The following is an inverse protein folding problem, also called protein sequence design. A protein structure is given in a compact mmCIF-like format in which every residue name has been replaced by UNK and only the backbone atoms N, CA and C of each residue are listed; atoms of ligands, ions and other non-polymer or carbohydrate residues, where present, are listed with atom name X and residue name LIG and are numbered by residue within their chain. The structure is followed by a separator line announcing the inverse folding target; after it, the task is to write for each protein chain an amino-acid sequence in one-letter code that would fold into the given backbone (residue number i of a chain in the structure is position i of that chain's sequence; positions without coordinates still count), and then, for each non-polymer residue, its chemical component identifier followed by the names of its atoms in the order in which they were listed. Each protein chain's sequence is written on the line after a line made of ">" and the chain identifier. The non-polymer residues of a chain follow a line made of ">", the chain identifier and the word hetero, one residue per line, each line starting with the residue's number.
data_IF_516270575757
#
_entry.id   IF_516270575757
#
_cell.length_a   1.000
_cell.length_b   1.000
_cell.length_c   1.000
_cell.angle_alpha   90.00
_cell.angle_beta   90.00
_cell.angle_gamma   90.00
#
_symmetry.space_group_name_H-M   'P 1'
#
loop_
_entity.id
_entity.type
_entity.pdbx_description
1 polymer ?
#
# COMPACT_ATOMS: atom_id res chain seq x y z
N UNK A 1 28.56 8.20 -12.86
CA UNK A 1 27.47 7.97 -13.64
C UNK A 1 26.57 7.90 -14.11
N UNK A 2 26.28 7.71 -15.28
CA UNK A 2 25.42 7.91 -16.72
C UNK A 2 23.95 8.32 -16.08
N UNK A 3 23.72 9.59 -15.97
CA UNK A 3 22.40 10.19 -15.67
C UNK A 3 21.48 9.56 -16.68
N UNK A 4 21.45 8.34 -17.01
CA UNK A 4 20.23 7.70 -18.13
C UNK A 4 19.00 7.83 -17.18
N UNK A 5 18.19 8.04 -18.03
CA UNK A 5 16.66 7.97 -17.34
C UNK A 5 15.81 7.01 -17.57
N UNK A 6 15.41 6.18 -16.26
CA UNK A 6 14.98 4.83 -16.39
C UNK A 6 13.27 5.33 -16.60
N UNK A 7 12.57 4.57 -17.60
CA UNK A 7 11.51 4.67 -17.90
C UNK A 7 10.47 3.75 -17.35
N UNK A 8 9.26 4.00 -16.96
CA UNK A 8 8.56 3.81 -16.53
C UNK A 8 7.13 2.88 -17.84
N UNK A 9 7.09 1.77 -17.92
CA UNK A 9 6.74 1.29 -19.55
C UNK A 9 5.23 0.45 -19.52
N UNK A 10 4.60 1.07 -19.65
CA UNK A 10 2.99 -0.11 -19.92
C UNK A 10 2.96 -0.25 -21.00
N UNK A 11 3.18 -1.86 -20.34
CA UNK A 11 2.55 -2.79 -21.92
C UNK A 11 1.53 -3.59 -21.67
N UNK A 12 0.78 -3.75 -22.76
CA UNK A 12 -0.70 -4.22 -22.67
C UNK A 12 -0.40 -5.56 -23.97
N UNK A 13 -0.22 -6.61 -22.94
CA UNK A 13 0.34 -8.07 -23.40
C UNK A 13 -1.09 -8.83 -24.25
N UNK A 14 -2.06 -8.10 -24.77
CA UNK A 14 -3.35 -8.63 -25.38
C UNK A 14 -3.36 -7.86 -26.65
N UNK A 15 -2.78 -6.67 -27.09
CA UNK A 15 -2.36 -6.36 -28.15
C UNK A 15 -0.74 -6.01 -28.70
N UNK A 16 -0.22 -6.71 -27.80
CA UNK A 16 1.53 -7.22 -28.17
C UNK A 16 1.91 -5.95 -28.71
N UNK A 17 1.92 -4.44 -28.23
CA UNK A 17 2.59 -3.43 -28.55
C UNK A 17 3.48 -2.90 -27.77
N UNK A 18 4.65 -2.79 -28.08
CA UNK A 18 6.70 -3.45 -27.99
C UNK A 18 6.85 -1.64 -27.31
N UNK A 19 5.95 -0.85 -27.78
CA UNK A 19 6.65 0.32 -27.51
C UNK A 19 7.52 0.69 -28.31
N UNK A 20 8.36 1.93 -28.86
CA UNK A 20 9.38 2.46 -29.75
C UNK A 20 10.45 3.44 -29.44
N UNK A 21 10.81 2.88 -27.71
CA UNK A 21 11.92 3.71 -27.69
C UNK A 21 13.08 2.85 -26.69
N UNK A 22 14.64 2.97 -27.05
CA UNK A 22 15.31 2.48 -26.79
C UNK A 22 15.50 3.24 -25.26
N UNK A 23 16.77 2.46 -24.34
CA UNK A 23 16.94 2.95 -23.03
C UNK A 23 16.59 1.81 -21.59
N UNK A 24 17.14 1.71 -20.94
CA UNK A 24 16.51 0.95 -19.30
C UNK A 24 15.33 1.60 -18.96
N UNK A 25 14.68 0.70 -18.46
CA UNK A 25 13.13 0.40 -18.38
C UNK A 25 12.75 -0.29 -17.20
N UNK A 26 11.44 0.11 -16.42
CA UNK A 26 10.59 -0.74 -16.03
C UNK A 26 9.14 -0.50 -16.58
N UNK A 27 8.71 -2.24 -16.96
CA UNK A 27 8.44 -2.86 -17.69
C UNK A 27 6.79 -3.08 -17.10
N UNK A 28 6.10 -2.67 -16.76
CA UNK A 28 5.04 -3.16 -16.18
C UNK A 28 3.88 -3.53 -17.21
N UNK A 29 3.40 -4.98 -17.12
CA UNK A 29 2.54 -5.66 -18.00
C UNK A 29 1.13 -5.85 -17.40
N UNK A 30 0.39 -5.60 -18.50
CA UNK A 30 -1.20 -5.76 -18.50
C UNK A 30 -2.17 -6.69 -19.46
N UNK A 31 -3.05 -6.97 -19.02
CA UNK A 31 -3.84 -7.63 -19.65
C UNK A 31 -5.13 -6.94 -19.79
N UNK A 32 -5.19 -5.85 -20.73
CA UNK A 32 -6.79 -4.97 -20.94
C UNK A 32 -6.17 -4.58 -19.07
N UNK A 33 -7.29 -4.32 -18.66
CA UNK A 33 -6.72 -3.18 -16.70
C UNK A 33 -6.51 -4.07 -15.83
N UNK A 34 -6.08 -5.45 -16.19
CA UNK A 34 -5.23 -6.43 -15.20
C UNK A 34 -4.01 -5.87 -15.02
N UNK A 35 -3.68 -5.58 -14.04
CA UNK A 35 -1.91 -5.61 -14.01
C UNK A 35 -1.54 -6.81 -13.68
N UNK A 36 -0.46 -7.49 -14.32
CA UNK A 36 0.30 -8.68 -14.55
C UNK A 36 1.43 -9.16 -13.25
N UNK A 37 2.23 -8.01 -13.94
CA UNK A 37 3.34 -8.37 -13.35
C UNK A 37 4.35 -7.13 -14.08
N UNK A 38 5.73 -7.28 -13.16
CA UNK A 38 6.46 -6.00 -13.85
C UNK A 38 8.00 -7.06 -14.48
N UNK A 39 8.64 -5.97 -14.87
CA UNK A 39 10.03 -6.13 -15.26
C UNK A 39 10.58 -5.47 -15.80
N UNK A 40 11.98 -5.07 -14.63
CA UNK A 40 13.02 -4.49 -14.77
C UNK A 40 14.17 -4.91 -16.26
N UNK A 41 14.51 -3.87 -17.24
CA UNK A 41 15.19 -4.44 -18.41
C UNK A 41 16.08 -3.45 -18.92
N UNK A 42 17.45 -3.85 -19.20
CA UNK A 42 18.65 -2.98 -19.46
C UNK A 42 17.90 -2.46 -20.98
N UNK A 43 19.00 -2.02 -21.15
CA UNK A 43 18.49 -1.13 -23.16
C UNK A 43 18.50 -2.11 -24.05
N UNK A 44 19.87 -3.19 -24.03
CA UNK A 44 19.80 -4.35 -24.75
C UNK A 44 19.03 -5.32 -24.31
N UNK A 45 17.63 -5.84 -23.76
CA UNK A 45 17.01 -6.26 -23.31
C UNK A 45 15.81 -6.34 -24.38
N UNK A 46 15.75 -4.72 -24.90
CA UNK A 46 14.69 -4.25 -25.41
C UNK A 46 14.86 -3.39 -26.83
N UNK A 47 13.65 -3.95 -27.59
CA UNK A 47 12.28 -4.40 -27.27
C UNK A 47 11.93 -5.85 -27.37
N UNK A 48 10.98 -6.26 -26.20
CA UNK A 48 11.00 -7.42 -26.15
C UNK A 48 10.33 -8.23 -27.08
N UNK A 49 10.91 -9.20 -27.85
CA UNK A 49 10.47 -10.30 -28.83
C UNK A 49 9.41 -10.87 -28.48
N UNK A 50 8.30 -11.07 -29.86
CA UNK A 50 7.00 -11.51 -29.76
C UNK A 50 7.37 -12.91 -29.05
N UNK A 51 8.17 -14.32 -29.57
CA UNK A 51 8.18 -14.89 -28.05
C UNK A 51 8.07 -14.94 -26.80
N UNK A 52 8.88 -14.01 -26.58
CA UNK A 52 9.67 -13.57 -24.87
C UNK A 52 8.00 -13.06 -24.42
N UNK A 53 7.63 -12.05 -25.23
CA UNK A 53 6.18 -11.41 -24.95
C UNK A 53 4.96 -12.89 -24.52
N UNK A 54 4.95 -13.44 -25.48
CA UNK A 54 4.45 -15.23 -25.37
C UNK A 54 4.19 -15.23 -24.11
N UNK A 55 5.82 -15.71 -23.59
CA UNK A 55 6.14 -16.46 -22.70
C UNK A 55 5.51 -15.66 -21.17
N UNK A 56 5.93 -14.77 -21.25
CA UNK A 56 5.52 -13.22 -20.43
C UNK A 56 4.01 -13.13 -19.99
N UNK A 57 3.60 -13.50 -20.96
CA UNK A 57 2.07 -13.74 -20.89
C UNK A 57 1.17 -15.28 -20.27
N UNK A 58 1.96 -16.37 -20.81
CA UNK A 58 1.45 -17.57 -20.26
C UNK A 58 1.88 -17.54 -18.33
N UNK A 59 3.09 -17.13 -18.30
CA UNK A 59 3.56 -17.08 -17.24
C UNK A 59 2.56 -16.03 -16.16
N UNK A 60 2.22 -15.38 -16.55
CA UNK A 60 1.79 -14.28 -15.75
C UNK A 60 0.46 -14.61 -15.72
N UNK A 61 -0.86 -14.89 -16.91
CA UNK A 61 -1.65 -15.49 -16.63
C UNK A 61 -2.10 -16.75 -15.80
N UNK A 62 -1.20 -17.77 -15.59
CA UNK A 62 -1.31 -18.93 -14.84
C UNK A 62 -1.14 -18.57 -13.46
N UNK A 63 -0.49 -17.32 -12.83
CA UNK A 63 -0.46 -16.42 -11.64
C UNK A 63 -1.74 -16.08 -11.23
N UNK A 64 -2.01 -15.35 -11.84
CA UNK A 64 -4.00 -14.80 -12.03
C UNK A 64 -4.68 -15.81 -11.68
N UNK A 65 -4.69 -17.17 -12.57
CA UNK A 65 -5.47 -18.13 -12.42
C UNK A 65 -5.67 -18.82 -10.99
N UNK A 66 -4.04 -19.24 -10.59
CA UNK A 66 -4.14 -19.91 -9.48
C UNK A 66 -4.72 -18.76 -8.47
N UNK A 67 -4.13 -17.63 -8.50
CA UNK A 67 -4.89 -16.87 -7.42
C UNK A 67 -6.18 -16.74 -7.17
N UNK A 68 -7.15 -16.74 -8.37
CA UNK A 68 -8.39 -16.28 -8.62
C UNK A 68 -9.32 -17.41 -8.69
N UNK A 69 -9.02 -18.69 -8.93
CA UNK A 69 -9.42 -19.60 -9.01
C UNK A 69 -10.53 -20.36 -7.91
N UNK A 70 -11.84 -20.31 -7.71
CA UNK A 70 -12.10 -21.19 -6.22
C UNK A 70 -12.22 -22.45 -6.42
N UNK A 71 -11.70 -22.99 -7.38
CA UNK A 71 -11.93 -24.50 -7.77
C UNK A 71 -10.02 -24.87 -7.78
N UNK A 72 -9.09 -23.83 -7.64
CA UNK A 72 -7.45 -24.29 -7.59
C UNK A 72 -7.03 -23.40 -6.02
N UNK A 73 -8.78 -23.00 -5.62
CA UNK A 73 -7.74 -22.20 -4.13
C UNK A 73 -8.00 -20.91 -4.34
N UNK A 74 -9.78 -20.99 -3.19
CA UNK A 74 -10.03 -19.09 -3.09
C UNK A 74 -8.97 -18.47 -2.22
N UNK A 75 -8.66 -17.37 -2.61
CA UNK A 75 -7.92 -15.96 -2.37
C UNK A 75 -6.60 -16.02 -1.06
N UNK A 76 -5.17 -16.84 -2.24
CA UNK A 76 -4.50 -16.72 -1.67
C UNK A 76 -4.04 -16.37 0.14
N UNK A 77 -4.23 -16.68 0.82
CA UNK A 77 -4.20 -16.11 2.51
C UNK A 77 -2.35 -15.82 2.26
N UNK A 78 -1.78 -14.41 2.96
CA UNK A 78 -0.84 -14.31 3.43
C UNK A 78 0.20 -15.00 4.35
N UNK A 79 1.32 -15.70 3.69
CA UNK A 79 2.16 -16.46 4.39
C UNK A 79 3.19 -15.12 5.76
N UNK A 80 3.76 -15.69 6.46
CA UNK A 80 4.75 -14.31 7.00
C UNK A 80 5.62 -13.90 6.25
N UNK A 81 5.99 -14.54 5.62
CA UNK A 81 6.49 -13.48 4.38
C UNK A 81 5.87 -12.06 3.49
N UNK A 82 4.56 -12.07 3.90
CA UNK A 82 3.88 -11.33 2.90
C UNK A 82 3.87 -11.46 1.27
N UNK A 83 3.81 -12.79 1.33
CA UNK A 83 3.78 -13.88 0.06
C UNK A 83 2.29 -14.66 0.00
N UNK A 84 1.79 -14.91 -1.40
CA UNK A 84 1.15 -16.01 -1.20
C UNK A 84 1.63 -17.44 -0.79
N UNK A 85 1.01 -18.13 -0.28
CA UNK A 85 1.25 -19.58 0.27
C UNK A 85 0.95 -20.37 -0.65
N UNK A 86 1.75 -20.77 -2.06
CA UNK A 86 1.62 -21.21 -3.24
C UNK A 86 1.14 -22.26 -2.76
N UNK A 87 -0.22 -22.59 -3.63
CA UNK A 87 -0.91 -23.86 -3.87
C UNK A 87 -1.20 -24.37 -5.35
N UNK A 88 0.31 -24.79 -5.70
CA UNK A 88 0.32 -25.80 -6.55
C UNK A 88 0.12 -27.00 -6.58
N UNK A 89 -0.75 -27.48 -7.17
CA UNK A 89 -0.59 -29.15 -8.47
C UNK A 89 -0.27 -28.57 -9.24
N UNK A 90 0.68 -29.13 -10.18
CA UNK A 90 0.97 -28.43 -11.64
C UNK A 90 -0.26 -29.46 -12.63
N UNK A 91 -0.94 -30.40 -11.75
CA UNK A 91 -2.50 -30.56 -12.39
C UNK A 91 -3.09 -29.87 -12.33
N UNK A 92 -3.51 -28.67 -12.01
CA UNK A 92 -4.79 -27.70 -11.59
C UNK A 92 -4.05 -26.66 -12.88
N UNK A 93 -3.16 -26.22 -13.58
CA UNK A 93 -2.11 -25.61 -14.42
C UNK A 93 -2.34 -26.22 -15.67
N UNK A 94 -2.19 -27.54 -15.61
CA UNK A 94 -2.57 -28.23 -17.22
C UNK A 94 -4.28 -29.03 -17.28
N UNK A 95 -4.68 -28.99 -16.31
CA UNK A 95 -6.41 -28.62 -16.15
C UNK A 95 -7.23 -27.26 -17.02
N UNK A 96 -6.62 -26.30 -16.56
CA UNK A 96 -6.99 -24.90 -17.28
C UNK A 96 -6.84 -25.18 -18.63
N UNK A 97 -7.89 -26.05 -19.62
CA UNK A 97 -8.67 -25.48 -20.60
C UNK A 97 -8.51 -24.01 -21.14
N UNK A 98 -8.44 -23.44 -22.08
CA UNK A 98 -8.69 -22.15 -22.09
C UNK A 98 -8.24 -20.68 -21.13
N UNK A 99 -7.20 -21.11 -20.45
CA UNK A 99 -5.73 -19.82 -19.97
C UNK A 99 -6.87 -18.44 -19.87
N UNK A 100 -6.98 -18.20 -21.67
CA UNK A 100 -7.23 -16.90 -22.49
C UNK A 100 -8.46 -16.52 -21.91
N UNK A 101 -9.26 -17.39 -22.19
CA UNK A 101 -10.73 -17.09 -21.89
C UNK A 101 -10.95 -16.89 -20.61
N UNK A 102 -10.28 -17.34 -19.32
CA UNK A 102 -10.45 -17.37 -18.14
C UNK A 102 -9.80 -16.07 -17.77
N UNK A 103 -8.91 -15.54 -18.21
CA UNK A 103 -7.90 -14.19 -18.28
C UNK A 103 -9.00 -12.98 -18.74
N UNK A 104 -9.32 -13.40 -19.82
CA UNK A 104 -10.44 -12.33 -20.28
C UNK A 104 -11.85 -12.28 -19.47
N UNK A 105 -12.03 -13.25 -18.17
CA UNK A 105 -13.01 -12.92 -17.47
C UNK A 105 -12.31 -11.95 -16.58
N UNK A 106 -11.21 -12.21 -16.16
CA UNK A 106 -10.27 -11.72 -14.83
C UNK A 106 -10.08 -10.11 -15.06
N UNK A 107 -9.92 -9.99 -16.55
CA UNK A 107 -9.42 -8.67 -17.24
C UNK A 107 -10.55 -7.85 -17.66
N UNK A 108 -11.50 -8.26 -17.48
CA UNK A 108 -12.94 -6.91 -18.08
C UNK A 108 -13.30 -6.19 -16.85
N UNK A 109 -12.92 -4.86 -17.27
CA UNK A 109 -13.03 -3.74 -17.01
C UNK A 109 -14.34 -3.84 -15.94
N UNK A 110 -13.88 -3.76 -14.62
CA UNK A 110 -15.18 -3.09 -13.83
C UNK A 110 -16.35 -2.05 -13.79
N UNK A 111 -16.84 -2.17 -13.74
CA UNK A 111 -18.46 -1.51 -14.00
C UNK A 111 -18.99 -1.11 -12.55
N UNK A 112 -18.65 -2.06 -11.56
CA UNK A 112 -19.11 -1.80 -9.99
C UNK A 112 -19.19 -0.32 -9.78
N UNK A 113 -20.49 0.03 -9.23
CA UNK A 113 -20.52 1.18 -8.72
C UNK A 113 -20.01 1.89 -7.46
N UNK A 114 -19.43 2.95 -7.78
CA UNK A 114 -18.40 3.38 -6.84
C UNK A 114 -19.30 4.46 -5.71
N UNK A 115 -20.59 5.03 -5.98
CA UNK A 115 -21.53 6.11 -5.47
C UNK A 115 -21.80 5.58 -3.98
N UNK A 116 -21.22 5.17 -2.95
CA UNK A 116 -21.46 4.66 -1.66
C UNK A 116 -19.92 5.22 -1.27
N UNK A 117 -18.88 5.33 -2.04
CA UNK A 117 -17.79 6.00 -1.92
C UNK A 117 -17.18 7.28 -1.36
N UNK A 118 -16.92 7.33 -0.50
CA UNK A 118 -15.75 8.74 0.09
C UNK A 118 -14.57 8.57 -0.21
N UNK A 119 -13.90 9.49 -1.24
CA UNK A 119 -12.80 9.65 -1.49
C UNK A 119 -11.82 10.94 -0.71
N UNK A 120 -11.52 9.77 0.29
CA UNK A 120 -9.67 11.19 1.21
C UNK A 120 -8.67 11.50 0.51
N UNK A 121 -8.21 12.95 0.45
CA UNK A 121 -7.30 13.27 -0.03
C UNK A 121 -6.77 14.33 1.14
N UNK A 122 -5.29 13.63 1.83
CA UNK A 122 -4.80 14.53 2.48
C UNK A 122 -4.09 15.41 2.14
N UNK A 123 -3.56 16.81 2.03
CA UNK A 123 -2.72 17.85 1.33
C UNK A 123 -1.93 18.64 2.30
N UNK A 124 -0.56 18.90 2.21
CA UNK A 124 -0.08 19.63 3.02
C UNK A 124 1.34 20.31 2.32
N UNK A 125 0.87 21.99 1.62
CA UNK A 125 2.10 22.47 0.81
C UNK A 125 2.18 21.78 -0.24
N UNK A 126 1.23 21.21 -1.32
CA UNK A 126 1.60 20.50 -2.32
C UNK A 126 0.35 21.02 -3.60
N UNK A 127 0.31 22.22 -3.87
CA UNK A 127 -0.92 22.51 -4.77
C UNK A 127 -0.77 21.74 -6.08
N UNK A 128 0.56 21.76 -6.38
CA UNK A 128 0.55 21.08 -7.91
C UNK A 128 0.14 19.47 -8.33
N UNK A 129 1.14 19.08 -7.07
CA UNK A 129 0.69 17.46 -6.89
C UNK A 129 -0.81 16.96 -6.72
N UNK A 130 -1.42 17.91 -5.80
CA UNK A 130 -2.91 17.60 -5.57
C UNK A 130 -3.69 17.88 -6.58
N UNK A 131 -3.50 18.84 -7.78
CA UNK A 131 -4.58 19.11 -8.96
C UNK A 131 -4.38 17.78 -9.96
N UNK A 132 -2.76 17.15 -10.47
CA UNK A 132 -2.75 15.92 -10.69
C UNK A 132 -3.65 14.76 -10.19
N UNK A 133 -3.34 14.36 -8.76
CA UNK A 133 -4.07 14.05 -8.07
C UNK A 133 -5.53 13.92 -8.27
N UNK A 134 -6.23 15.18 -8.20
CA UNK A 134 -7.94 15.74 -8.68
C UNK A 134 -7.76 14.96 -9.70
N UNK A 135 -6.94 15.32 -10.85
CA UNK A 135 -7.55 14.92 -12.43
C UNK A 135 -7.54 13.38 -12.55
N UNK A 136 -6.58 12.95 -11.73
CA UNK A 136 -6.85 11.45 -11.97
C UNK A 136 -8.17 10.53 -11.38
N UNK A 137 -8.54 11.54 -10.06
CA UNK A 137 -9.93 11.09 -9.55
C UNK A 137 -11.06 11.19 -10.40
N UNK A 138 -10.94 12.87 -10.79
CA UNK A 138 -11.60 12.87 -11.97
C UNK A 138 -12.14 12.37 -13.06
N UNK A 139 -11.32 11.64 -13.32
CA UNK A 139 -10.96 10.58 -14.57
C UNK A 139 -11.60 9.26 -14.33
N UNK A 140 -12.30 8.83 -13.25
CA UNK A 140 -12.41 7.49 -12.64
C UNK A 140 -13.93 7.31 -13.63
N UNK A 141 -13.74 6.12 -14.27
CA UNK A 141 -14.94 4.97 -15.20
C UNK A 141 -16.04 4.94 -14.35
N UNK A 142 -15.73 5.06 -13.03
CA UNK A 142 -17.14 4.86 -11.94
C UNK A 142 -16.71 6.13 -10.67
N UNK A 143 -17.40 7.59 -11.33
CA UNK A 143 -17.15 8.18 -10.26
C UNK A 143 -17.29 7.85 -8.57
N UNK A 144 -16.89 8.04 -7.89
CA UNK A 144 -17.32 8.25 -6.25
C UNK A 144 -18.27 8.79 -5.80
N UNK A 145 -18.56 8.74 -5.11
CA UNK A 145 -20.34 9.57 -4.34
C UNK A 145 -19.73 10.84 -3.77
N UNK A 146 -17.92 11.00 -3.36
CA UNK A 146 -17.56 12.18 -2.75
C UNK A 146 -16.26 12.01 -2.83
N UNK A 147 -15.68 13.64 -3.20
CA UNK A 147 -14.17 13.94 -3.40
C UNK A 147 -14.23 14.44 -1.98
N UNK A 148 -13.22 14.05 -0.93
CA UNK A 148 -12.86 15.41 0.32
C UNK A 148 -11.52 15.59 0.15
N UNK A 149 -10.93 16.79 0.29
CA UNK A 149 -9.62 17.23 0.33
C UNK A 149 -9.38 17.71 1.76
N UNK A 150 -8.66 17.17 2.61
CA UNK A 150 -8.04 17.43 3.43
C UNK A 150 -6.97 18.35 3.87
N UNK A 151 -6.87 19.73 3.98
CA UNK A 151 -5.77 20.72 3.37
C UNK A 151 -5.02 20.68 4.65
N UNK A 152 -4.02 20.14 5.21
CA UNK A 152 -3.29 19.90 6.73
C UNK A 152 -2.16 21.35 6.43
N UNK A 153 -1.98 22.18 5.74
CA UNK A 153 -1.24 23.47 5.65
C UNK A 153 -1.54 24.39 6.82
N UNK A 154 -0.90 25.18 7.11
CA UNK A 154 -1.49 26.26 8.61
C UNK A 154 -1.91 27.53 7.99
N UNK A 155 -2.31 27.34 6.29
CA UNK A 155 -2.35 28.83 5.98
C UNK A 155 -4.00 28.34 5.27
N UNK A 156 -4.37 27.07 4.67
CA UNK A 156 -4.97 26.56 3.78
C UNK A 156 -5.03 26.76 2.55
N UNK A 157 -3.60 26.62 1.91
CA UNK A 157 -3.52 26.99 0.94
C UNK A 157 -3.62 26.20 -0.62
N UNK A 158 -4.45 25.22 -0.34
CA UNK A 158 -5.33 24.06 -1.34
C UNK A 158 -6.15 24.65 -1.61
N UNK A 159 -7.28 25.59 -0.98
CA UNK A 159 -8.23 25.94 -1.22
C UNK A 159 -8.57 26.44 -2.58
N UNK A 160 -7.48 27.23 -2.80
CA UNK A 160 -7.43 27.26 -4.99
C UNK A 160 -7.69 26.52 -5.65
N UNK A 161 -6.81 25.67 -5.41
CA UNK A 161 -6.81 24.51 -6.36
C UNK A 161 -8.35 23.50 -6.22
N UNK A 162 -8.81 23.33 -5.12
CA UNK A 162 -9.86 22.46 -4.75
C UNK A 162 -10.80 23.34 -5.82
N UNK A 163 -10.83 24.60 -5.79
CA UNK A 163 -11.70 25.87 -6.11
C UNK A 163 -11.98 25.13 -7.81
N UNK A 164 -11.15 24.42 -8.34
CA UNK A 164 -11.32 24.39 -10.14
C UNK A 164 -12.03 22.95 -10.03
N UNK A 165 -12.58 22.34 -9.45
CA UNK A 165 -12.96 20.72 -9.35
C UNK A 165 -14.29 20.95 -8.30
N UNK A 166 -15.34 20.93 -9.03
CA UNK A 166 -16.76 21.46 -8.91
C UNK A 166 -17.05 20.23 -8.00
N UNK A 167 -16.51 18.63 -7.83
CA UNK A 167 -17.31 17.49 -6.49
C UNK A 167 -16.41 17.67 -5.86
N UNK A 168 -15.04 18.71 -5.22
CA UNK A 168 -14.47 18.40 -4.73
C UNK A 168 -14.85 19.20 -3.17
N UNK A 169 -15.04 18.52 -2.25
CA UNK A 169 -15.55 19.05 -0.24
C UNK A 169 -13.67 19.26 -0.18
N UNK A 170 -13.79 20.92 0.30
CA UNK A 170 -12.31 21.52 0.81
C UNK A 170 -13.01 21.47 2.61
N UNK A 171 -11.69 20.90 3.37
CA UNK A 171 -11.61 20.81 4.95
C UNK A 171 -10.32 21.40 4.79
N UNK A 172 -10.26 22.12 5.90
CA UNK A 172 -9.17 23.03 6.36
C UNK A 172 -8.92 22.19 7.66
N UNK A 173 -7.95 21.96 8.06
CA UNK A 173 -7.24 21.25 9.55
C UNK A 173 -6.24 21.74 9.95
N UNK A 174 -5.80 22.91 10.41
CA UNK A 174 -4.50 23.44 10.39
C UNK A 174 -3.92 22.91 11.76
N UNK A 175 -4.26 22.26 12.52
CA UNK A 175 -3.14 21.25 13.34
C UNK A 175 -2.64 20.19 12.36
N UNK A 176 -1.04 20.56 12.42
CA UNK A 176 -0.23 19.77 11.47
C UNK A 176 -0.30 18.08 12.13
N UNK A 177 -0.62 17.30 11.12
CA UNK A 177 -0.56 15.99 11.43
C UNK A 177 -1.67 14.88 10.35
N UNK A 178 -0.52 13.83 9.74
CA UNK A 178 -1.21 13.05 8.46
C UNK A 178 -2.81 12.58 9.16
N UNK A 179 -2.54 12.27 10.40
CA UNK A 179 -3.61 11.37 10.82
C UNK A 179 -4.63 12.29 11.66
N UNK A 180 -4.11 13.60 11.80
CA UNK A 180 -5.49 14.29 12.12
C UNK A 180 -6.45 14.81 10.59
N UNK A 181 -5.40 14.70 9.77
CA UNK A 181 -6.12 14.87 8.09
C UNK A 181 -7.11 14.05 8.05
N UNK A 182 -6.88 12.41 8.01
CA UNK A 182 -7.55 11.50 7.63
C UNK A 182 -8.69 11.11 9.09
N UNK A 183 -8.44 11.72 9.88
CA UNK A 183 -9.55 11.78 10.54
C UNK A 183 -10.63 12.62 10.32
N UNK A 184 -10.00 13.96 10.31
CA UNK A 184 -11.10 14.84 9.86
C UNK A 184 -12.12 14.81 8.33
N UNK A 185 -10.98 14.00 7.30
CA UNK A 185 -11.91 13.04 6.45
C UNK A 185 -12.68 12.56 6.70
N UNK A 186 -12.43 11.44 7.45
CA UNK A 186 -13.48 10.30 8.16
C UNK A 186 -14.74 10.89 8.37
N UNK A 187 -14.23 11.64 9.53
CA UNK A 187 -15.55 12.50 9.97
C UNK A 187 -16.72 13.20 9.33
N UNK A 188 -16.16 13.23 8.17
CA UNK A 188 -16.79 14.52 7.30
C UNK A 188 -17.40 13.25 6.16
N UNK A 189 -16.78 12.34 5.70
CA UNK A 189 -17.29 11.32 4.99
C UNK A 189 -18.52 10.98 5.49
N UNK A 190 -19.54 10.70 4.27
CA UNK A 190 -20.78 10.35 4.50
C UNK A 190 -21.18 8.72 4.26
N UNK A 191 -20.59 8.26 3.52
CA UNK A 191 -20.58 6.72 2.73
C UNK A 191 -20.31 5.93 3.15
N UNK A 192 -20.33 4.62 3.04
CA UNK A 192 -20.18 3.58 3.89
C UNK A 192 -18.77 3.09 3.43
N UNK A 193 -18.25 3.18 2.32
CA UNK A 193 -16.82 3.12 2.25
C UNK A 193 -15.91 4.39 2.25
N UNK A 194 -14.71 4.30 2.36
CA UNK A 194 -13.86 5.24 2.63
C UNK A 194 -12.51 4.94 2.38
N UNK A 195 -12.03 5.68 1.14
CA UNK A 195 -11.18 5.38 0.59
C UNK A 195 -9.83 6.90 0.68
N UNK A 196 -8.78 6.30 0.52
CA UNK A 196 -7.65 7.55 0.87
C UNK A 196 -6.45 7.19 -0.27
N UNK A 197 -5.89 8.26 -0.08
CA UNK A 197 -4.47 8.52 -1.50
C UNK A 197 -4.20 9.51 -1.24
N UNK A 198 -2.65 9.21 -1.36
CA UNK A 198 -2.23 10.77 -0.93
C UNK A 198 -1.86 11.76 -2.08
N UNK A 199 -1.63 13.19 -2.02
CA UNK A 199 -1.33 14.19 -2.81
C UNK A 199 -0.62 13.77 -3.94
N UNK A 200 0.25 12.92 -3.36
CA UNK A 200 1.33 12.47 -4.78
C UNK A 200 1.18 10.96 -5.22
N UNK A 201 -0.23 11.25 -6.08
CA UNK A 201 -0.54 9.44 -5.93
C UNK A 201 -1.38 9.93 -7.24
N UNK A 202 -1.12 9.38 -8.80
CA UNK A 202 -2.03 9.24 -9.94
C UNK A 202 -3.12 7.85 -9.24
N UNK A 203 -4.10 7.61 -9.61
CA UNK A 203 -5.15 6.73 -9.57
C UNK A 203 -5.74 6.16 -10.96
N UNK A 204 -5.47 4.51 -11.10
CA UNK A 204 -5.83 4.17 -12.12
C UNK A 204 -6.91 4.59 -12.62
N UNK A 205 -7.75 4.54 -13.89
CA UNK A 205 -9.02 4.76 -14.11
C UNK A 205 -10.04 3.76 -13.93
N UNK A 206 -9.75 2.95 -12.99
CA UNK A 206 -10.60 1.57 -12.98
C UNK A 206 -10.38 1.59 -11.50
N UNK A 207 -9.48 2.51 -10.49
CA UNK A 207 -9.38 2.20 -9.42
C UNK A 207 -10.36 2.28 -8.08
N UNK A 208 -11.51 3.29 -8.19
CA UNK A 208 -12.85 3.15 -7.61
C UNK A 208 -13.82 2.26 -7.87
N UNK A 209 -13.79 1.91 -9.51
CA UNK A 209 -14.71 0.42 -9.65
C UNK A 209 -14.08 -0.83 -8.87
N UNK A 210 -12.66 -0.80 -9.00
CA UNK A 210 -12.24 -2.38 -8.58
C UNK A 210 -12.07 -2.24 -6.90
N UNK A 211 -12.23 -1.25 -6.26
CA UNK A 211 -12.45 -0.99 -4.85
C UNK A 211 -14.00 -1.13 -4.23
N UNK A 212 -14.51 -0.45 -5.01
CA UNK A 212 -16.00 -0.94 -5.02
C UNK A 212 -16.82 -2.43 -5.44
N UNK A 213 -15.84 -3.17 -6.28
CA UNK A 213 -16.05 -4.58 -6.96
C UNK A 213 -15.76 -5.46 -5.64
N UNK A 214 -14.37 -4.86 -4.90
CA UNK A 214 -13.89 -5.87 -3.74
C UNK A 214 -15.16 -5.91 -3.06
N UNK A 215 -14.95 -4.90 -2.44
CA UNK A 215 -16.33 -5.36 -1.36
C UNK A 215 -17.17 -5.69 -1.22
N UNK A 216 -17.97 -5.74 -2.80
CA UNK A 216 -19.01 -6.02 -3.06
C UNK A 216 -18.64 -8.00 -2.99
N UNK A 217 -17.80 -8.24 -4.01
CA UNK A 217 -17.42 -10.09 -3.59
C UNK A 217 -16.54 -10.15 -2.21
N UNK A 218 -16.44 -9.99 -1.99
CA UNK A 218 -15.07 -10.69 -0.47
C UNK A 218 -15.98 -9.83 0.57
N UNK A 219 -15.67 -10.74 1.29
CA UNK A 219 -16.75 -10.66 2.79
C UNK A 219 -15.11 -9.68 3.87
N UNK A 220 -14.84 -8.61 3.27
CA UNK A 220 -13.30 -8.27 4.38
C UNK A 220 -13.90 -6.78 4.68
N UNK A 221 -13.27 -6.01 5.57
CA UNK A 221 -13.35 -4.85 6.22
C UNK A 221 -12.42 -3.54 5.56
N UNK A 222 -11.04 -4.02 4.92
CA UNK A 222 -10.38 -3.23 5.12
C UNK A 222 -9.54 -3.91 3.09
N UNK A 223 -9.32 -2.63 2.28
CA UNK A 223 -8.33 -3.07 1.09
C UNK A 223 -7.85 -2.57 0.80
N UNK A 224 -6.39 -2.54 0.64
CA UNK A 224 -5.38 -2.11 -0.12
C UNK A 224 -5.01 -2.79 -1.70
N UNK A 225 -3.67 -1.75 -2.56
CA UNK A 225 -4.41 -2.23 -3.49
C UNK A 225 -2.76 -2.06 -3.93
N UNK A 226 -2.11 -2.33 -5.36
CA UNK A 226 -1.11 -1.97 -6.04
C UNK A 226 -0.62 -0.60 -6.07
N UNK A 227 1.04 -0.78 -5.32
CA UNK A 227 1.22 0.61 -5.93
C UNK A 227 2.51 0.63 -6.85
N UNK A 228 1.95 1.44 -7.83
CA UNK A 228 3.70 1.47 -9.10
C UNK A 228 4.36 2.63 -8.78
N UNK A 229 5.67 2.47 -8.81
CA UNK A 229 6.30 3.85 -9.15
C UNK A 229 5.65 4.89 -10.49
N UNK A 230 5.39 5.96 -10.38
CA UNK A 230 4.96 7.36 -11.30
C UNK A 230 5.97 6.96 -12.57
N UNK A 231 7.59 7.52 -11.80
CA UNK A 231 8.27 7.74 -12.04
C UNK A 231 9.48 7.34 -12.06
N UNK A 232 10.71 6.85 -12.40
CA UNK A 232 12.07 6.40 -12.02
C UNK A 232 13.35 7.36 -12.98
N UNK A 233 13.00 8.50 -12.82
CA UNK A 233 14.09 9.60 -13.68
C UNK A 233 15.27 9.13 -12.71
N UNK A 234 14.99 9.47 -11.36
CA UNK A 234 16.49 9.95 -10.54
C UNK A 234 16.74 8.77 -10.34
N UNK A 235 18.29 8.70 -9.73
CA UNK A 235 18.88 8.16 -8.97
C UNK A 235 17.88 7.33 -7.48
N UNK A 236 17.80 8.82 -6.84
CA UNK A 236 16.95 8.01 -5.86
C UNK A 236 15.42 7.38 -5.90
N UNK A 237 14.66 8.04 -6.64
CA UNK A 237 13.40 6.98 -6.93
C UNK A 237 13.83 5.58 -7.39
N UNK A 238 15.14 5.47 -7.97
CA UNK A 238 15.44 3.72 -8.45
C UNK A 238 15.85 3.23 -7.18
N UNK A 239 16.88 4.06 -5.80
CA UNK A 239 16.91 3.59 -5.22
C UNK A 239 15.60 2.68 -4.30
N UNK A 240 14.80 3.93 -4.50
CA UNK A 240 13.18 3.37 -3.53
C UNK A 240 12.79 2.23 -4.16
N UNK A 241 12.38 2.33 -5.14
CA UNK A 241 11.96 1.47 -6.39
C UNK A 241 12.49 -0.21 -6.02
N UNK A 242 13.99 -0.28 -5.88
CA UNK A 242 14.52 -1.47 -6.26
C UNK A 242 15.47 -1.68 -5.27
N UNK A 243 15.87 -1.53 -4.64
CA UNK A 243 17.10 -1.05 -4.10
C UNK A 243 16.43 -1.26 -2.18
N UNK A 244 15.13 -0.69 -1.90
CA UNK A 244 14.43 -1.24 -0.50
C UNK A 244 13.17 -1.60 -0.93
N UNK A 245 12.97 -1.96 -2.28
CA UNK A 245 11.45 -2.71 -2.47
C UNK A 245 10.14 -2.18 -2.69
N UNK A 246 10.28 -0.77 -2.77
CA UNK A 246 9.20 0.12 -3.09
C UNK A 246 7.82 -0.15 -2.36
N UNK A 247 6.64 -0.16 -2.75
CA UNK A 247 5.36 -0.62 -1.74
C UNK A 247 5.34 -1.80 -1.39
N UNK A 248 5.97 -2.91 -2.12
CA UNK A 248 5.79 -3.60 -2.33
C UNK A 248 5.30 -4.49 -3.86
N UNK A 249 5.36 -5.40 -4.68
CA UNK A 249 4.76 -6.12 -5.58
C UNK A 249 4.47 -7.24 -6.07
N UNK A 250 3.63 -7.33 -5.64
CA UNK A 250 2.53 -9.06 -5.80
C UNK A 250 1.51 -7.87 -6.74
N UNK A 251 1.42 -9.28 -7.53
CA UNK A 251 0.15 -8.69 -8.76
C UNK A 251 -1.06 -9.66 -8.47
N UNK A 252 -0.89 -10.88 -7.37
CA UNK A 252 -2.11 -11.51 -7.36
C UNK A 252 -2.79 -11.05 -6.06
N UNK A 253 -4.11 -11.66 -5.76
CA UNK A 253 -4.86 -11.14 -4.65
C UNK A 253 -4.52 -11.98 -3.20
N UNK A 254 -4.04 -10.95 -1.96
CA UNK A 254 -3.73 -11.94 -0.83
C UNK A 254 -4.94 -11.29 0.50
N UNK A 255 -5.08 -12.20 1.46
CA UNK A 255 -5.78 -11.74 2.49
C UNK A 255 -5.30 -11.88 3.72
N UNK A 256 -4.79 -10.72 4.13
CA UNK A 256 -4.32 -10.51 5.50
C UNK A 256 -5.50 -10.89 6.72
N UNK A 257 -5.45 -11.90 7.97
CA UNK A 257 -6.41 -11.74 8.53
C UNK A 257 -5.56 -12.38 10.14
N UNK A 258 -6.78 -12.76 10.82
CA UNK A 258 -6.50 -13.53 12.21
C UNK A 258 -4.99 -14.34 12.62
N UNK A 259 -5.23 -14.91 10.96
CA UNK A 259 -4.24 -16.30 11.43
C UNK A 259 -2.85 -15.66 10.78
N UNK A 260 -2.56 -14.53 9.68
CA UNK A 260 -1.01 -13.87 9.64
C UNK A 260 -0.83 -13.58 10.85
N UNK A 261 -2.09 -12.17 11.64
CA UNK A 261 -1.43 -11.71 12.61
C UNK A 261 -0.62 -12.29 14.17
N UNK A 262 -1.51 -13.97 14.40
CA UNK A 262 -0.91 -14.88 15.19
C UNK A 262 0.39 -15.03 14.54
N UNK A 263 0.42 -15.72 13.21
CA UNK A 263 1.68 -16.37 13.00
C UNK A 263 2.67 -15.19 12.97
N UNK A 264 2.76 -14.11 12.96
CA UNK A 264 4.11 -12.92 13.35
C UNK A 264 3.99 -11.92 14.25
N UNK A 265 2.69 -12.25 14.96
CA UNK A 265 2.67 -11.56 16.38
C UNK A 265 3.54 -11.89 17.46
N UNK A 266 4.47 -12.91 17.44
CA UNK A 266 5.89 -13.50 18.27
C UNK A 266 6.68 -12.15 17.67
N UNK A 267 7.11 -11.66 16.22
CA UNK A 267 8.18 -10.87 15.87
C UNK A 267 8.02 -9.22 15.48
N UNK A 268 6.14 -9.75 16.15
CA UNK A 268 5.88 -7.79 16.12
C UNK A 268 4.75 -7.77 14.98
N UNK A 269 3.77 -8.07 14.37
CA UNK A 269 2.48 -8.52 14.02
C UNK A 269 3.22 -8.17 12.61
N UNK A 270 3.51 -8.08 11.54
CA UNK A 270 3.75 -7.75 10.28
C UNK A 270 2.73 -7.13 9.15
N UNK A 271 1.97 -6.64 10.21
CA UNK A 271 0.90 -5.74 9.74
C UNK A 271 1.98 -4.59 8.13
N UNK A 272 2.81 -3.82 8.30
CA UNK A 272 3.97 -3.27 7.26
C UNK A 272 3.60 -3.88 5.93
N UNK A 273 3.35 -5.45 6.26
CA UNK A 273 3.11 -6.20 4.49
C UNK A 273 1.68 -6.18 3.56
N UNK A 274 0.91 -5.52 4.14
CA UNK A 274 -0.59 -5.75 4.04
C UNK A 274 -0.72 -4.67 2.89
N UNK A 275 0.10 -3.15 2.71
CA UNK A 275 0.10 -2.17 1.81
C UNK A 275 0.51 -1.61 2.15
N UNK A 276 0.08 0.33 1.19
CA UNK A 276 0.42 1.45 1.97
C UNK A 276 -0.71 2.29 1.72
N UNK A 277 -0.65 3.31 2.99
CA UNK A 277 -1.58 4.29 3.34
C UNK A 277 -2.03 5.07 1.67
N UNK A 278 -1.40 5.13 0.84
CA UNK A 278 -1.45 5.70 -0.14
C UNK A 278 -2.31 5.36 -1.20
N UNK A 279 -2.93 3.93 -1.12
CA UNK A 279 -3.77 3.02 -1.41
C UNK A 279 -4.70 2.16 -0.40
N UNK A 280 -5.37 2.91 -0.06
CA UNK A 280 -6.07 1.77 0.70
C UNK A 280 -7.54 1.93 0.95
N UNK A 281 -8.60 1.44 1.64
CA UNK A 281 -10.33 1.57 1.61
C UNK A 281 -11.02 0.62 2.91
N UNK A 282 -11.27 1.29 3.42
CA UNK A 282 -12.00 0.61 4.99
C UNK A 282 -13.62 0.49 4.76
N UNK A 283 -14.17 -0.07 5.17
CA UNK A 283 -15.51 0.46 5.55
C UNK A 283 -15.89 1.02 6.57
N UNK A 284 -17.00 1.91 6.79
CA UNK A 284 -17.01 3.20 7.96
C UNK A 284 -17.24 2.25 9.59
N UNK A 285 -17.62 1.27 8.98
CA UNK A 285 -17.96 0.64 10.27
C UNK A 285 -16.90 0.06 11.24
N UNK A 286 -15.74 -0.11 10.61
CA UNK A 286 -14.46 -0.28 10.72
C UNK A 286 -13.55 0.67 11.83
N UNK A 287 -14.30 1.82 11.51
CA UNK A 287 -13.90 3.03 12.34
C UNK A 287 -14.39 3.29 13.64
N UNK A 288 -15.81 2.87 13.70
CA UNK A 288 -16.94 2.74 15.03
C UNK A 288 -15.76 1.44 15.74
N UNK A 289 -15.62 0.56 15.19
CA UNK A 289 -15.60 -0.49 15.88
C UNK A 289 -14.01 -0.67 16.41
N UNK A 290 -12.64 -0.18 15.91
CA UNK A 290 -11.07 -0.17 15.80
C UNK A 290 -10.66 1.04 16.63
N UNK A 291 -11.95 2.00 16.04
CA UNK A 291 -11.00 3.48 16.46
C UNK A 291 -10.83 4.39 14.79
N UNK A 292 -10.43 5.68 14.66
CA UNK A 292 -9.82 6.33 14.25
C UNK A 292 -8.29 6.05 13.95
N UNK A 293 -7.74 6.68 13.25
CA UNK A 293 -6.02 6.50 13.08
C UNK A 293 -5.38 7.80 14.39
N UNK A 294 -4.14 6.87 14.38
CA UNK A 294 -3.77 7.52 15.86
C UNK A 294 -2.52 8.60 15.24
N UNK A 295 -3.84 9.91 16.09
CA UNK A 295 -2.85 11.26 15.90
C UNK A 295 -1.30 11.45 16.22
N UNK A 296 -0.93 10.43 17.26
CA UNK A 296 0.39 10.75 17.43
C UNK A 296 1.38 10.09 16.23
N UNK A 297 0.97 9.28 15.24
CA UNK A 297 1.22 8.76 14.68
C UNK A 297 1.10 9.20 13.01
N UNK A 298 2.16 8.87 12.06
CA UNK A 298 2.07 9.71 10.57
C UNK A 298 2.89 11.02 10.54
N UNK A 299 3.34 11.61 9.02
CA UNK A 299 3.70 12.60 9.08
C UNK A 299 3.15 13.78 9.82
N UNK A 300 3.88 15.15 10.26
CA UNK A 300 3.84 15.71 10.93
C UNK A 300 3.81 15.36 12.77
N UNK A 301 3.59 14.17 13.03
CA UNK A 301 3.84 13.39 14.39
C UNK A 301 5.02 12.69 14.65
N UNK A 302 5.06 11.07 14.82
CA UNK A 302 6.36 10.24 14.92
C UNK A 302 6.63 9.92 13.59
N UNK A 303 6.01 10.23 12.46
CA UNK A 303 6.52 10.37 11.18
C UNK A 303 5.47 9.38 10.05
N UNK A 304 5.59 8.21 10.31
CA UNK A 304 4.53 7.44 9.56
C UNK A 304 4.34 6.27 10.71
N UNK A 305 3.78 5.15 9.96
CA UNK A 305 2.93 3.68 10.26
C UNK A 305 1.46 3.74 10.85
N UNK A 306 0.91 5.00 11.03
CA UNK A 306 -0.28 5.45 11.29
C UNK A 306 -1.37 4.25 10.56
N UNK A 307 -1.00 4.27 9.46
CA UNK A 307 -1.80 2.87 8.31
C UNK A 307 -1.81 1.67 9.17
N UNK A 308 -0.33 1.06 9.78
CA UNK A 308 0.35 -0.42 9.70
C UNK A 308 -0.69 -0.61 11.00
N UNK A 309 -0.29 0.74 12.32
CA UNK A 309 -1.38 0.63 13.53
C UNK A 309 -2.70 0.28 13.49
N UNK A 310 -3.11 1.06 12.75
CA UNK A 310 -4.54 0.78 11.97
C UNK A 310 -5.16 -0.89 11.74
N UNK A 311 -3.95 -1.21 10.56
CA UNK A 311 -4.14 -2.54 10.60
C UNK A 311 -3.62 -3.56 11.24
N UNK A 312 -2.73 -3.11 12.42
CA UNK A 312 -2.78 -3.84 13.66
C UNK A 312 -3.90 -3.98 14.51
N UNK A 313 -4.79 -3.56 14.43
CA UNK A 313 -6.06 -2.70 15.49
C UNK A 313 -6.80 -3.81 15.19
N UNK A 314 -7.26 -3.56 13.63
CA UNK A 314 -8.32 -4.71 12.77
C UNK A 314 -7.67 -6.09 12.94
N UNK A 315 -6.86 -6.78 12.65
CA UNK A 315 -6.60 -7.96 12.72
C UNK A 315 -6.72 -8.44 14.00
N UNK A 316 -6.06 -7.86 15.00
CA UNK A 316 -6.06 -7.95 16.67
C UNK A 316 -7.56 -7.97 17.03
N UNK A 317 -8.33 -7.66 16.48
CA UNK A 317 -10.05 -7.22 16.48
C UNK A 317 -10.72 -8.81 15.90
N UNK A 318 -9.76 -9.12 15.44
CA UNK A 318 -10.61 -10.26 13.49
C UNK A 318 -11.00 -10.16 12.73
N UNK A 319 -10.55 -8.59 12.42
CA UNK A 319 -11.00 -8.33 10.94
C UNK A 319 -10.15 -8.58 9.68
N UNK A 320 -10.63 -8.52 9.10
CA UNK A 320 -9.44 -8.50 7.64
C UNK A 320 -9.37 -7.75 6.56
N UNK A 321 -8.09 -7.74 6.10
CA UNK A 321 -7.73 -6.72 4.78
C UNK A 321 -7.28 -7.36 3.30
N UNK A 322 -8.24 -7.15 2.23
CA UNK A 322 -7.61 -7.93 1.49
C UNK A 322 -6.42 -6.77 0.73
N UNK A 323 -5.65 -7.73 0.14
CA UNK A 323 -4.97 -6.53 -0.54
C UNK A 323 -5.48 -7.08 -2.20
N UNK A 324 -6.25 -5.92 -3.43
CA UNK A 324 -6.60 -6.00 -4.60
C UNK A 324 -5.44 -5.62 -5.31
N UNK A 325 -4.70 -6.05 -6.53
CA UNK A 325 -3.67 -5.75 -7.39
C UNK A 325 -4.53 -4.85 -8.16
N UNK A 326 -5.65 -5.17 -8.43
CA UNK A 326 -6.53 -3.99 -9.66
C UNK A 326 -7.10 -3.01 -9.42
N UNK A 327 -6.93 -2.68 -7.94
CA UNK A 327 -6.74 -1.37 -7.22
C UNK A 327 -5.24 -0.48 -7.30
N UNK A 328 -5.13 -0.17 -8.84
CA UNK A 328 -3.86 0.06 -9.00
C UNK A 328 -3.29 1.88 -8.64
N UNK A 329 -2.48 2.14 -7.80
CA UNK A 329 -2.11 3.61 -7.96
C UNK A 329 -0.86 3.71 -8.75
N UNK A 330 -0.46 4.97 -8.59
CA UNK A 330 1.16 5.38 -9.29
C UNK A 330 1.70 6.73 -8.56
N UNK A 331 2.50 6.38 -7.58
CA UNK A 331 2.90 6.90 -6.40
C UNK A 331 4.63 8.08 -7.02
N UNK A 332 4.57 8.72 -6.75
CA UNK A 332 5.76 9.84 -7.12
C UNK A 332 6.66 9.94 -6.06
N UNK A 333 7.74 8.89 -6.13
CA UNK A 333 8.52 9.21 -4.93
C UNK A 333 9.54 10.17 -5.38
N UNK A 334 10.26 10.57 -3.99
CA UNK A 334 10.95 11.63 -3.73
C UNK A 334 11.93 11.57 -4.56
N UNK A 335 12.14 12.38 -5.65
CA UNK A 335 13.39 12.71 -6.71
C UNK A 335 14.57 12.80 -6.34
N UNK A 336 14.99 12.99 -4.96
CA UNK A 336 16.17 13.57 -4.62
C UNK A 336 16.67 12.82 -3.37
N UNK A 337 17.85 12.69 -2.99
CA UNK A 337 18.24 11.59 -1.78
C UNK A 337 18.21 12.72 -0.70
N UNK A 338 18.20 13.91 0.23
CA UNK A 338 17.49 14.47 1.18
C UNK A 338 16.48 14.01 1.56
N UNK A 339 15.27 14.25 0.65
CA UNK A 339 14.07 13.77 0.34
C UNK A 339 13.62 12.05 0.83
N UNK A 340 14.36 11.11 0.00
CA UNK A 340 14.24 10.00 0.46
C UNK A 340 15.16 9.67 1.90
N UNK A 341 16.26 10.41 2.04
CA UNK A 341 16.53 10.11 3.12
C UNK A 341 15.98 10.37 4.62
N UNK A 342 15.95 12.07 4.61
CA UNK A 342 14.06 12.41 5.51
C UNK A 342 12.88 11.19 5.51
N UNK A 343 12.62 10.62 4.50
CA UNK A 343 11.13 9.72 4.04
C UNK A 343 12.00 8.39 5.15
N UNK A 344 13.21 7.93 4.92
CA UNK A 344 13.27 6.61 5.76
C UNK A 344 13.66 6.59 6.67
N UNK A 345 14.09 7.45 7.07
CA UNK A 345 14.42 8.05 8.82
C UNK A 345 13.28 8.39 9.54
N UNK A 346 11.93 8.83 8.65
CA UNK A 346 10.60 9.16 9.26
C UNK A 346 9.92 8.06 9.22
N UNK A 347 9.88 6.93 8.61
CA UNK A 347 9.51 5.36 8.03
C UNK A 347 9.79 4.78 9.53
N UNK A 348 11.39 4.36 10.05
CA UNK A 348 11.93 4.32 10.91
C UNK A 348 11.41 4.53 12.48
N UNK A 349 11.25 5.57 12.63
CA UNK A 349 11.00 6.37 14.15
C UNK A 349 9.35 5.92 13.98
N UNK A 350 8.39 6.39 12.97
CA UNK A 350 7.50 6.06 12.69
C UNK A 350 7.06 4.47 12.89
N UNK A 351 7.95 3.73 12.90
CA UNK A 351 7.60 1.97 12.96
C UNK A 351 8.24 1.49 14.27
N UNK A 352 9.33 2.26 14.83
CA UNK A 352 9.16 2.28 16.11
C UNK A 352 8.39 2.73 16.94
N UNK A 353 7.56 3.80 16.54
CA UNK A 353 6.42 4.40 17.82
C UNK A 353 5.09 3.48 17.49
N UNK A 354 4.66 3.08 16.42
CA UNK A 354 3.53 2.38 15.97
C UNK A 354 3.66 0.96 17.00
N UNK A 355 5.24 0.33 16.40
CA UNK A 355 5.39 -1.38 17.71
C UNK A 355 4.90 -0.61 19.25
N UNK A 356 5.10 0.26 19.69
CA UNK A 356 5.40 0.93 21.23
C UNK A 356 4.53 1.59 21.72
N UNK A 357 2.70 1.89 20.61
CA UNK A 357 2.15 2.10 20.73
C UNK A 357 0.88 0.64 20.62
N UNK A 358 1.45 -0.34 19.64
CA UNK A 358 0.61 -1.77 19.50
C UNK A 358 1.09 -2.05 20.99
N UNK A 359 2.30 -2.60 21.49
CA UNK A 359 2.91 -3.38 22.82
C UNK A 359 1.49 -1.88 24.08
N UNK A 360 2.00 -1.18 24.13
CA UNK A 360 1.26 -0.26 25.32
C UNK A 360 -0.52 -0.66 25.20
N UNK A 361 -1.02 -0.37 24.01
CA UNK A 361 -2.60 -0.95 23.81
C UNK A 361 -2.68 -2.57 23.76
N UNK A 362 -2.03 -3.13 23.43
CA UNK A 362 -2.51 -4.53 23.49
C UNK A 362 -1.22 -5.88 24.56
N UNK A 363 -0.18 -5.43 24.93
CA UNK A 363 0.83 -6.23 25.63
C UNK A 363 1.37 -7.31 24.65
N UNK A 364 1.78 -7.02 23.22
CA UNK A 364 2.34 -7.96 22.85
C UNK A 364 4.06 -7.71 22.53
N UNK A 365 4.47 -8.52 23.68
CA UNK A 365 5.93 -8.40 24.23
C UNK A 365 7.25 -8.65 22.69
N UNK A 366 6.07 -9.17 20.86
CA UNK A 366 6.88 -9.48 20.13
C UNK A 366 7.45 -8.00 19.18
N UNK A 367 6.31 -7.29 19.36
CA UNK A 367 7.12 -5.35 19.48
C UNK A 367 7.88 -4.94 20.03
N UNK A 368 8.40 -5.25 21.32
CA UNK A 368 9.83 -5.06 21.92
C UNK A 368 10.79 -5.78 21.83
N UNK A 369 10.85 -7.37 21.51
CA UNK A 369 11.60 -8.47 20.69
C UNK A 369 12.49 -7.52 19.18
N UNK A 370 10.95 -7.18 18.39
CA UNK A 370 11.64 -6.36 17.18
C UNK A 370 12.30 -5.17 17.42
N UNK A 371 11.91 -3.96 18.05
CA UNK A 371 12.75 -3.16 18.65
C UNK A 371 13.96 -3.46 18.91
N UNK A 372 14.05 -4.69 20.02
CA UNK A 372 15.36 -4.35 20.72
C UNK A 372 16.20 -5.63 20.06
N UNK A 373 15.70 -6.75 19.53
CA UNK A 373 16.80 -7.50 19.01
C UNK A 373 16.40 -7.69 17.71
N UNK A 374 15.50 -7.54 16.60
CA UNK A 374 15.58 -7.88 15.04
C UNK A 374 16.26 -6.84 14.49
N UNK A 375 15.63 -5.45 14.48
CA UNK A 375 16.33 -4.36 13.87
C UNK A 375 17.60 -4.91 14.12
N UNK A 376 18.25 -4.37 15.28
CA UNK A 376 19.71 -4.64 15.21
C UNK A 376 19.90 -5.31 14.46
N UNK A 377 19.42 -6.66 14.48
CA UNK A 377 20.19 -8.17 13.42
C UNK A 377 20.18 -7.52 12.26
N UNK A 378 18.78 -6.86 11.70
CA UNK A 378 18.76 -6.33 10.51
C UNK A 378 19.76 -5.36 10.14
N UNK A 379 20.07 -4.58 10.83
CA UNK A 379 21.09 -3.53 10.40
C UNK A 379 22.42 -4.11 10.30
N UNK A 380 22.92 -4.64 11.27
CA UNK A 380 24.01 -5.58 11.31
C UNK A 380 24.48 -6.52 9.98
N UNK A 381 23.40 -7.24 9.92
CA UNK A 381 22.92 -7.72 8.37
C UNK A 381 22.93 -7.35 6.70
N UNK A 382 22.25 -6.22 7.28
CA UNK A 382 22.39 -5.10 6.01
C UNK A 382 23.42 -4.69 5.67
N UNK A 383 24.21 -3.70 6.88
CA UNK A 383 25.50 -3.10 6.86
C UNK A 383 26.85 -4.20 6.38
N UNK A 384 27.05 -5.67 6.92
CA UNK A 384 27.39 -6.34 6.23
C UNK A 384 27.41 -6.64 4.80
N UNK A 385 26.05 -7.02 4.35
CA UNK A 385 26.35 -7.04 2.48
C UNK A 385 26.43 -5.85 1.90
N UNK A 386 26.30 -4.83 2.87
CA UNK A 386 26.38 -2.99 2.14
C UNK A 386 27.70 -3.01 1.56
N UNK A 387 28.46 -3.72 2.94
CA UNK A 387 30.48 -3.43 2.32
C UNK A 387 30.37 -4.60 1.59
N UNK A 388 29.99 -6.03 0.95
CA UNK A 388 30.67 -5.88 0.28
C UNK A 388 29.71 -6.77 -1.80
N UNK A 389 28.86 -6.45 -1.19
CA UNK A 389 27.48 -6.50 -2.41
C UNK A 389 26.32 -5.21 -2.62
N UNK A 390 26.82 -4.32 -1.69
CA UNK A 390 25.48 -3.05 -1.90
C UNK A 390 25.75 -2.37 -2.97
N UNK A 391 24.55 -2.08 -3.31
CA UNK A 391 24.34 -0.59 -4.69
C UNK A 391 24.88 0.88 -3.74
N UNK A 392 25.65 1.62 -4.92
CA UNK A 392 26.32 2.99 -4.35
C UNK A 392 24.75 3.71 -3.53
N UNK A 393 25.57 4.42 -2.24
CA UNK A 393 24.12 4.96 -1.47
C UNK A 393 23.90 4.25 -0.60
N UNK A 394 23.81 2.61 -0.86
CA UNK A 394 22.79 1.96 0.20
C UNK A 394 23.40 2.20 1.36
N UNK A 395 25.11 2.30 2.22
CA UNK A 395 24.60 2.74 3.25
C UNK A 395 24.36 4.01 4.29
N UNK A 396 24.63 5.17 3.10
CA UNK A 396 23.71 6.33 3.37
C UNK A 396 22.20 6.27 3.89
N UNK A 397 21.66 5.20 2.84
CA UNK A 397 19.87 5.11 3.63
C UNK A 397 19.87 4.44 4.84
N UNK A 398 20.97 2.76 4.48
CA UNK A 398 20.76 2.35 5.99
C UNK A 398 21.21 3.61 7.53
N UNK A 399 22.15 4.24 7.36
CA UNK A 399 22.46 5.29 8.18
C UNK A 399 20.93 5.98 8.71
N UNK A 400 20.30 6.56 7.65
CA UNK A 400 19.03 7.48 7.94
C UNK A 400 17.92 6.23 8.34
N UNK A 401 17.93 4.62 8.20
CA UNK A 401 17.14 3.84 8.87
C UNK A 401 17.76 3.97 9.84
N UNK A 402 18.71 3.40 10.37
CA UNK A 402 19.07 3.81 12.10
C UNK A 402 19.19 4.97 12.80
N UNK A 403 19.51 6.07 11.75
CA UNK A 403 18.87 7.56 13.13
C UNK A 403 17.45 7.64 13.27
N UNK A 404 16.89 6.41 12.60
CA UNK A 404 15.22 7.27 12.37
C UNK A 404 14.65 6.13 13.96
N UNK A 405 15.33 4.72 13.47
CA UNK A 405 15.31 3.78 15.03
C UNK A 405 15.40 4.47 16.28
N UNK A 406 17.04 4.72 15.99
CA UNK A 406 17.13 5.78 17.68
C UNK A 406 16.31 6.67 18.07
N UNK A 407 15.77 7.44 17.01
CA UNK A 407 15.13 8.67 16.97
C UNK A 407 13.34 7.82 17.84
N UNK A 408 13.96 6.94 17.31
CA UNK A 408 12.25 6.08 18.27
C UNK A 408 12.28 5.30 19.53
N UNK A 409 13.27 5.25 19.85
CA UNK A 409 13.79 4.83 21.14
C UNK A 409 12.78 5.57 22.43
N UNK A 410 13.19 6.75 22.13
CA UNK A 410 12.45 7.80 23.44
C UNK A 410 11.34 6.98 23.60
N UNK A 411 10.30 6.93 22.47
CA UNK A 411 9.01 6.58 23.05
C UNK A 411 8.69 5.54 23.85
N UNK A 412 10.02 4.29 23.71
CA UNK A 412 9.94 3.40 24.79
C UNK A 412 9.81 3.85 26.35
N UNK A 413 10.58 5.33 26.78
CA UNK A 413 10.43 5.83 28.02
C UNK A 413 9.65 6.92 28.22
N UNK A 414 8.65 7.02 27.13
CA UNK A 414 7.41 8.08 27.49
C UNK A 414 6.24 7.17 28.09
N UNK A 415 6.25 6.42 28.99
CA UNK A 415 5.23 5.36 30.42
C UNK A 415 4.31 6.20 30.04
N UNK A 416 3.17 5.96 29.64
CA UNK A 416 1.56 6.08 29.66
C UNK A 416 1.69 7.14 28.47
N UNK A 417 1.87 7.06 27.45
CA UNK A 417 1.14 7.54 26.41
C UNK A 417 -0.48 6.98 26.29
N UNK A 418 -1.07 7.22 27.69
CA UNK A 418 -2.16 6.34 27.74
C UNK A 418 -3.46 6.58 26.72
N UNK A 419 -3.76 4.90 26.41
CA UNK A 419 -5.17 4.42 26.67
C UNK A 419 -6.15 5.67 25.61
N UNK A 420 -6.27 5.34 24.20
CA UNK A 420 -7.21 5.50 23.89
C UNK A 420 -7.67 4.08 24.36
N UNK A 421 -8.76 4.04 25.03
CA UNK A 421 -9.92 2.73 25.27
C UNK A 421 -10.28 3.04 24.07
N UNK A 422 -9.76 2.07 23.32
CA UNK A 422 -10.71 1.38 21.96
C UNK A 422 -11.73 0.55 23.06
N UNK A 423 -13.05 1.35 23.14
CA UNK A 423 -13.95 0.52 23.97
C UNK A 423 -13.79 -1.30 23.95
N UNK A 424 -13.33 -1.65 25.07
CA UNK A 424 -13.20 -2.82 24.95
C UNK A 424 -14.11 -3.94 25.09
N UNK A 425 -14.83 -3.97 23.81
CA UNK A 425 -16.43 -4.74 22.80
C UNK A 425 -15.83 -6.19 22.94
N UNK A 426 -14.48 -6.25 22.97
CA UNK A 426 -14.04 -7.51 22.51
C UNK A 426 -14.37 -8.46 23.30
N UNK A 427 -14.45 -8.07 24.98
CA UNK A 427 -14.33 -9.00 26.37
C UNK A 427 -15.69 -9.74 25.88
N UNK A 428 -16.97 -9.24 25.17
CA UNK A 428 -17.97 -10.14 24.78
C UNK A 428 -18.55 -11.31 23.89
N UNK A 429 -17.24 -11.70 23.31
CA UNK A 429 -17.35 -12.07 22.17
C UNK A 429 -16.62 -13.56 22.73
N UNK A 430 -15.88 -13.73 23.07
CA UNK A 430 -14.44 -14.99 23.91
C UNK A 430 -16.11 -15.70 25.45
N UNK A 431 -17.04 -14.95 25.59
CA UNK A 431 -17.14 -15.58 27.02
C UNK A 431 -18.53 -16.14 26.18
N UNK A 432 -18.75 -16.33 24.85
CA UNK A 432 -19.84 -16.74 24.61
C UNK A 432 -20.01 -17.98 23.15
N UNK A 433 -19.20 -18.09 23.33
CA UNK A 433 -18.13 -18.57 22.39
C UNK A 433 -18.02 -20.44 22.79
N UNK A 434 -18.05 -20.12 24.13
CA UNK A 434 -17.13 -21.16 24.98
C UNK A 434 -18.45 -21.98 25.98
N UNK A 435 -19.66 -21.61 25.44
CA UNK A 435 -20.98 -21.82 26.25
C UNK A 435 -21.90 -22.16 25.24
N UNK A 436 -21.76 -23.03 24.14
CA UNK A 436 -22.63 -23.57 23.89
C UNK A 436 -22.35 -24.73 22.49
#
# INVERSE_FOLDING_TARGET
>A
MTTERFDVRHIDLATADTGTHGGPALSVFWWKDLPLGTRASLQDELPYGIPQLRQLAAEYAAAQLEARSIGLGAPLRATYEGWPKPALSLEGSLEAENLIESLEEFATTSSASAHDMSVVICTRDRGPALADCLHSVAAQRSAPGEVIVVDNSRDGNAKGVCGQFSSVRYIHEPQAGLSRARNAGIRASRLNMIAFTDDDVEVHPGWTAEIARAFADRDVEAITGLVLPARLETAAQRCFQFTMGGFGTTFVPLIFDRRFFEETKPSGAHVWKIGAGANMAFQRSVFERVGMFDERLGAGAAGCSEDSELWYRLLATGGACLYEPRAVVFHHHRSDWPGLKRQIRAYMKGHVAALVAQYDNFGDRGNIVRIGKQLPVYFLKTFVKALFEGPPGRLGILASEVQGWLAGLPFLLRFGWRKQRIATHVAAVDAKGIAK
#
